data_IF_231741641720
#
_entry.id   IF_231741641720
#
_cell.length_a   1.000
_cell.length_b   1.000
_cell.length_c   1.000
_cell.angle_alpha   90.00
_cell.angle_beta   90.00
_cell.angle_gamma   90.00
#
_symmetry.space_group_name_H-M   'P 1'
#
loop_
_entity.id
_entity.type
_entity.pdbx_description
1 polymer ?
#
# COMPACT_ATOMS: atom_id res chain seq x y z
N UNK A 1 -5.94 -3.91 -6.64
CA UNK A 1 -7.16 -4.76 -6.36
C UNK A 1 -7.19 -5.24 -5.81
N UNK A 2 -6.43 -6.39 -4.30
CA UNK A 2 -6.86 -7.06 -3.82
C UNK A 2 -8.19 -6.46 -2.61
N UNK A 3 -8.24 -5.18 -2.43
CA UNK A 3 -9.80 -4.98 -2.31
C UNK A 3 -11.05 -5.39 -2.88
N UNK A 4 -10.74 -5.56 -4.51
CA UNK A 4 -11.92 -6.11 -4.88
C UNK A 4 -12.19 -7.23 -4.84
N UNK A 5 -11.02 -8.55 -4.89
CA UNK A 5 -11.21 -10.16 -4.23
C UNK A 5 -11.66 -10.19 -2.65
N UNK A 6 -11.15 -9.41 -1.87
CA UNK A 6 -11.46 -9.08 -0.36
C UNK A 6 -13.10 -8.70 -0.07
N UNK A 7 -13.96 -7.99 -1.37
CA UNK A 7 -15.12 -7.43 -1.63
C UNK A 7 -16.23 -8.39 -2.09
N UNK A 8 -15.50 -8.46 -2.89
CA UNK A 8 -16.36 -9.98 -3.60
C UNK A 8 -15.83 -11.15 -4.10
N UNK A 9 -15.69 -12.27 -3.33
CA UNK A 9 -15.03 -13.65 -3.25
C UNK A 9 -15.05 -14.14 -4.34
N UNK A 10 -16.66 -14.05 -5.22
CA UNK A 10 -16.91 -14.57 -6.44
C UNK A 10 -15.81 -14.45 -8.26
N UNK A 11 -15.38 -13.23 -7.48
CA UNK A 11 -13.90 -13.06 -8.37
C UNK A 11 -13.09 -13.69 -8.07
N UNK A 12 -12.58 -14.45 -9.40
CA UNK A 12 -11.47 -15.46 -8.83
C UNK A 12 -10.36 -15.03 -9.79
N UNK A 13 -10.72 -14.58 -10.66
CA UNK A 13 -9.57 -14.03 -11.95
C UNK A 13 -9.32 -12.54 -11.80
N UNK A 14 -8.19 -12.15 -12.15
CA UNK A 14 -7.48 -10.79 -11.90
C UNK A 14 -6.14 -10.66 -12.90
N UNK A 15 -6.38 -10.20 -13.78
CA UNK A 15 -5.51 -10.07 -15.01
C UNK A 15 -4.68 -8.65 -14.99
N UNK A 16 -4.04 -8.00 -16.06
CA UNK A 16 -3.33 -6.78 -15.66
C UNK A 16 -1.82 -6.81 -16.67
N UNK A 17 -1.23 -7.54 -16.08
CA UNK A 17 0.15 -7.18 -16.84
C UNK A 17 0.44 -8.03 -18.22
N UNK A 18 0.95 -7.18 -19.36
CA UNK A 18 0.99 -7.62 -20.66
C UNK A 18 2.74 -7.03 -21.11
N UNK A 19 3.45 -7.90 -20.87
CA UNK A 19 4.75 -7.17 -21.18
C UNK A 19 4.74 -7.61 -22.72
N UNK A 20 5.43 -6.13 -23.31
CA UNK A 20 5.70 -5.65 -24.14
C UNK A 20 4.90 -4.87 -25.09
N UNK A 21 3.86 -4.61 -24.03
CA UNK A 21 2.18 -3.73 -24.63
C UNK A 21 2.57 -2.65 -24.17
N UNK A 22 2.44 -1.29 -25.42
CA UNK A 22 2.73 -0.20 -25.34
C UNK A 22 2.24 0.57 -24.37
N UNK A 23 0.72 0.11 -23.72
CA UNK A 23 0.11 0.95 -22.94
C UNK A 23 -0.07 0.51 -22.02
N UNK A 24 -1.18 0.65 -21.30
CA UNK A 24 -1.22 0.69 -19.36
C UNK A 24 -0.63 -0.91 -19.18
N UNK A 25 -1.14 -2.13 -19.64
CA UNK A 25 -0.99 -3.34 -19.61
C UNK A 25 0.61 -3.57 -19.14
N UNK A 26 1.14 -3.13 -20.13
CA UNK A 26 2.79 -3.33 -20.33
C UNK A 26 3.37 -2.59 -19.69
N UNK A 27 3.24 -1.31 -18.71
CA UNK A 27 3.54 -0.66 -17.81
C UNK A 27 3.04 -1.37 -16.48
N UNK A 28 2.29 -2.38 -16.50
CA UNK A 28 1.59 -2.85 -15.29
C UNK A 28 0.63 -2.11 -14.05
N UNK A 29 0.01 -0.98 -15.30
CA UNK A 29 -1.38 0.56 -14.70
C UNK A 29 -2.23 -0.76 -14.18
N UNK A 30 -2.32 -1.19 -15.78
CA UNK A 30 -4.20 -1.64 -15.62
C UNK A 30 -4.59 -3.13 -15.29
N UNK A 31 -5.43 -3.44 -14.58
CA UNK A 31 -5.87 -4.32 -13.63
C UNK A 31 -7.42 -4.66 -15.02
N UNK A 32 -7.27 -5.92 -14.72
CA UNK A 32 -8.62 -6.53 -15.24
C UNK A 32 -9.66 -7.40 -14.71
N UNK A 33 -10.39 -7.03 -14.13
CA UNK A 33 -11.77 -8.14 -13.07
C UNK A 33 -12.51 -8.70 -13.72
N UNK A 34 -12.15 -9.77 -13.81
CA UNK A 34 -12.98 -11.16 -15.07
C UNK A 34 -14.40 -11.00 -14.01
N UNK A 35 -15.08 -11.17 -14.76
CA UNK A 35 -16.62 -10.90 -14.14
C UNK A 35 -17.23 -12.45 -14.72
N UNK A 36 -17.33 -13.15 -13.31
CA UNK A 36 -18.25 -14.75 -14.05
C UNK A 36 -19.57 -14.45 -15.01
N UNK A 37 -19.69 -15.28 -15.18
CA UNK A 37 -21.45 -15.39 -15.86
C UNK A 37 -21.70 -13.41 -16.67
N UNK A 38 -20.85 -12.73 -17.06
CA UNK A 38 -20.96 -11.57 -17.80
C UNK A 38 -22.11 -11.03 -18.50
N UNK A 39 -22.25 -12.54 -19.95
CA UNK A 39 -23.28 -12.55 -20.31
C UNK A 39 -24.57 -12.37 -19.83
N UNK A 40 -24.61 -12.42 -18.73
CA UNK A 40 -26.35 -12.83 -17.90
C UNK A 40 -26.65 -11.35 -17.27
N UNK A 41 -27.54 -11.58 -16.93
CA UNK A 41 -27.81 -10.24 -15.78
C UNK A 41 -27.31 -10.08 -14.40
N UNK A 42 -27.09 -11.13 -14.13
CA UNK A 42 -26.70 -11.31 -12.58
C UNK A 42 -25.44 -11.22 -12.70
N UNK A 43 -24.37 -11.30 -14.22
CA UNK A 43 -22.87 -10.99 -14.00
C UNK A 43 -22.71 -9.99 -14.42
N UNK A 44 -23.46 -9.23 -15.38
CA UNK A 44 -23.25 -7.69 -15.52
C UNK A 44 -23.98 -6.65 -14.83
N UNK A 45 -24.49 -6.98 -13.71
CA UNK A 45 -25.36 -6.47 -12.68
C UNK A 45 -23.82 -6.28 -11.52
N UNK A 46 -23.20 -7.20 -11.32
CA UNK A 46 -22.16 -7.61 -10.93
C UNK A 46 -20.92 -6.18 -11.07
N UNK A 47 -20.13 -6.49 -12.53
CA UNK A 47 -19.54 -6.18 -12.97
C UNK A 47 -19.68 -4.36 -13.42
N UNK A 48 -20.91 -3.80 -13.04
CA UNK A 48 -21.56 -2.30 -13.20
C UNK A 48 -21.20 -1.91 -11.72
N UNK A 49 -21.67 -2.65 -10.74
CA UNK A 49 -21.86 -2.42 -9.26
C UNK A 49 -19.58 -2.28 -8.58
N UNK A 50 -19.10 -2.85 -9.49
CA UNK A 50 -17.65 -3.03 -9.70
C UNK A 50 -17.17 -1.93 -10.25
N UNK A 51 -17.76 -1.55 -11.58
CA UNK A 51 -16.93 -0.32 -12.26
C UNK A 51 -17.39 1.29 -11.35
N UNK A 52 -19.07 0.70 -10.87
CA UNK A 52 -19.00 1.85 -9.56
C UNK A 52 -18.71 2.39 -8.87
N UNK A 53 -18.16 0.77 -8.11
CA UNK A 53 -17.27 1.23 -6.71
C UNK A 53 -15.17 1.49 -7.15
N UNK A 54 -15.14 1.26 -8.17
CA UNK A 54 -14.02 1.95 -8.54
C UNK A 54 -13.66 3.67 -8.86
N UNK A 55 -14.90 3.69 -9.85
CA UNK A 55 -14.81 5.37 -9.70
C UNK A 55 -15.48 5.90 -8.43
N UNK A 56 -16.72 5.55 -7.56
CA UNK A 56 -16.01 6.09 -6.20
C UNK A 56 -15.02 6.24 -5.37
N UNK A 57 -14.19 4.68 -5.13
CA UNK A 57 -13.09 4.95 -4.78
C UNK A 57 -12.01 5.49 -5.32
N UNK A 58 -12.07 5.94 -6.87
CA UNK A 58 -10.79 6.50 -7.40
C UNK A 58 -9.77 7.32 -6.61
N UNK A 59 -10.01 8.34 -6.19
CA UNK A 59 -8.88 8.90 -5.37
C UNK A 59 -8.19 8.24 -4.54
N UNK A 60 -8.62 7.06 -3.79
CA UNK A 60 -7.84 6.40 -2.87
C UNK A 60 -7.02 5.11 -3.54
N UNK A 61 -7.43 4.77 -4.87
CA UNK A 61 -7.02 3.47 -5.25
C UNK A 61 -6.14 4.43 -6.46
N UNK A 62 -5.94 5.43 -6.54
CA UNK A 62 -5.10 6.00 -7.56
C UNK A 62 -5.61 5.75 -9.31
N UNK A 63 -7.10 5.35 -9.55
CA UNK A 63 -7.43 5.22 -10.14
C UNK A 63 -7.81 6.10 -11.82
N UNK A 64 -7.01 5.95 -12.69
CA UNK A 64 -6.46 7.61 -14.02
C UNK A 64 -8.28 7.29 -14.66
N UNK A 65 -8.96 5.86 -15.28
CA UNK A 65 -9.95 5.33 -15.83
C UNK A 65 -10.66 4.34 -15.43
N UNK A 66 -11.60 3.94 -15.56
CA UNK A 66 -12.52 2.50 -14.97
C UNK A 66 -13.16 2.10 -17.11
N UNK A 67 -13.17 1.04 -17.70
CA UNK A 67 -13.96 0.61 -18.52
C UNK A 67 -14.64 -0.81 -18.00
N UNK A 68 -16.03 -0.90 -18.43
CA UNK A 68 -16.79 -1.51 -18.41
C UNK A 68 -17.65 -1.56 -19.46
N UNK A 69 -18.05 -2.21 -19.91
CA UNK A 69 -19.72 -2.95 -20.95
C UNK A 69 -19.35 -1.56 -22.18
N UNK A 70 -17.92 -1.86 -23.02
CA UNK A 70 -17.75 -0.34 -24.11
C UNK A 70 -18.00 0.75 -23.38
N UNK A 71 -18.16 0.98 -22.06
CA UNK A 71 -18.04 2.20 -21.26
C UNK A 71 -16.94 2.95 -20.83
N UNK A 72 -16.40 4.48 -20.93
CA UNK A 72 -15.38 4.46 -20.31
C UNK A 72 -15.63 5.34 -19.53
N UNK A 73 -15.68 5.54 -18.10
CA UNK A 73 -15.06 6.72 -17.29
C UNK A 73 -13.53 7.64 -16.86
N UNK A 74 -13.26 8.12 -16.47
CA UNK A 74 -11.97 8.74 -16.19
C UNK A 74 -11.93 9.77 -15.27
N UNK A 75 -11.16 10.22 -14.61
CA UNK A 75 -11.19 11.21 -13.39
C UNK A 75 -10.57 12.64 -14.13
N UNK A 76 -9.94 12.38 -15.78
CA UNK A 76 -9.75 13.69 -15.95
C UNK A 76 -10.84 14.01 -16.98
N UNK A 77 -11.41 13.24 -16.93
CA UNK A 77 -13.12 13.81 -17.72
C UNK A 77 -14.33 13.21 -16.38
N UNK A 78 -14.51 13.45 -15.22
CA UNK A 78 -15.53 12.68 -14.41
C UNK A 78 -16.49 13.70 -14.10
N UNK A 79 -16.88 14.96 -14.53
CA UNK A 79 -18.03 16.18 -15.32
C UNK A 79 -18.58 15.23 -16.09
N UNK A 80 -17.61 15.03 -16.77
CA UNK A 80 -18.96 14.28 -18.17
C UNK A 80 -19.42 12.75 -18.14
N UNK A 81 -19.50 12.44 -16.68
CA UNK A 81 -19.60 10.94 -16.61
C UNK A 81 -19.30 9.63 -17.65
N UNK A 82 -19.81 8.44 -17.60
CA UNK A 82 -19.51 7.59 -18.48
C UNK A 82 -19.92 7.80 -19.70
N UNK A 83 -18.84 6.96 -20.40
CA UNK A 83 -18.68 7.67 -22.26
C UNK A 83 -18.67 6.49 -22.73
N UNK A 84 -19.26 6.30 -24.24
CA UNK A 84 -19.02 5.22 -24.70
C UNK A 84 -17.91 5.29 -25.81
N UNK A 85 -17.02 3.78 -25.29
CA UNK A 85 -16.00 3.73 -26.20
C UNK A 85 -15.98 4.03 -27.14
N UNK A 86 -15.08 5.36 -27.85
CA UNK A 86 -14.85 5.69 -29.26
C UNK A 86 -14.04 4.90 -29.80
N UNK A 87 -13.70 4.67 -31.48
CA UNK A 87 -12.07 4.13 -31.65
C UNK A 87 -10.90 5.83 -31.24
N UNK A 88 -10.13 4.80 -30.79
CA UNK A 88 -9.48 5.86 -30.44
C UNK A 88 -9.09 5.34 -28.80
N UNK A 89 -10.11 5.60 -27.59
CA UNK A 89 -10.68 5.74 -26.36
C UNK A 89 -10.18 4.64 -25.42
N UNK A 90 -10.53 3.69 -25.89
CA UNK A 90 -10.67 2.29 -25.69
C UNK A 90 -11.02 1.57 -27.01
N UNK A 91 -10.24 0.19 -27.03
CA UNK A 91 -10.39 -0.71 -27.91
C UNK A 91 -11.53 -1.40 -27.77
N UNK A 92 -12.57 -1.56 -28.86
CA UNK A 92 -13.86 -1.86 -29.18
C UNK A 92 -13.94 -3.49 -30.16
N UNK A 93 -12.73 -4.39 -29.72
CA UNK A 93 -12.53 -5.23 -30.97
C UNK A 93 -14.13 -6.03 -31.09
N UNK A 94 -14.17 -7.06 -31.80
CA UNK A 94 -15.66 -8.03 -32.21
C UNK A 94 -14.95 -9.14 -30.83
N UNK A 95 -14.24 -8.99 -30.49
CA UNK A 95 -14.49 -10.32 -29.09
C UNK A 95 -14.66 -9.57 -27.69
N UNK A 96 -15.51 -10.43 -26.87
CA UNK A 96 -15.76 -9.79 -25.40
C UNK A 96 -14.68 -8.96 -24.91
N UNK A 97 -13.44 -9.54 -24.74
CA UNK A 97 -12.39 -9.33 -24.17
C UNK A 97 -12.18 -7.67 -24.72
N UNK A 98 -12.00 -8.10 -26.18
CA UNK A 98 -11.38 -6.65 -26.44
C UNK A 98 -12.41 -5.67 -26.41
N UNK A 99 -13.67 -5.93 -26.41
CA UNK A 99 -14.64 -4.64 -25.67
C UNK A 99 -15.30 -4.67 -24.50
N UNK A 100 -14.05 -5.18 -23.89
CA UNK A 100 -14.66 -5.01 -22.17
C UNK A 100 -15.94 -5.28 -21.70
N UNK A 101 -16.76 -6.70 -22.26
CA UNK A 101 -17.88 -6.71 -21.94
C UNK A 101 -17.62 -8.01 -20.70
N UNK A 102 -16.36 -8.77 -20.68
CA UNK A 102 -16.19 -9.93 -19.88
C UNK A 102 -15.30 -9.67 -18.67
N UNK A 103 -14.68 -8.05 -18.45
CA UNK A 103 -13.86 -7.37 -17.33
C UNK A 103 -14.30 -6.08 -16.99
N UNK A 104 -14.04 -5.62 -15.76
CA UNK A 104 -13.91 -4.74 -15.34
C UNK A 104 -12.26 -4.33 -15.88
N UNK A 105 -12.06 -3.31 -16.66
CA UNK A 105 -10.82 -3.09 -16.88
C UNK A 105 -11.11 -1.50 -15.82
N UNK A 106 -9.30 -1.40 -14.72
CA UNK A 106 -9.11 -0.21 -14.42
C UNK A 106 -7.64 0.16 -14.50
N UNK A 107 -7.80 1.38 -15.20
CA UNK A 107 -5.83 1.68 -14.90
C UNK A 107 -5.52 2.55 -13.74
N UNK A 108 -4.53 2.64 -13.17
CA UNK A 108 -3.89 3.42 -12.16
C UNK A 108 -2.84 3.93 -12.41
N UNK A 109 -2.76 5.42 -11.72
CA UNK A 109 -1.37 5.96 -11.72
C UNK A 109 0.11 5.44 -11.75
N UNK A 110 0.53 4.91 -12.74
CA UNK A 110 1.65 3.82 -12.24
C UNK A 110 2.62 5.09 -11.98
N UNK A 111 3.94 4.90 -10.86
CA UNK A 111 4.58 5.48 -10.34
C UNK A 111 5.70 6.11 -11.22
N UNK A 112 5.57 7.51 -11.43
CA UNK A 112 6.14 8.26 -11.89
C UNK A 112 7.88 8.34 -11.36
N UNK A 113 8.84 7.86 -11.66
CA UNK A 113 10.15 7.89 -11.08
C UNK A 113 10.05 7.93 -9.46
N UNK A 114 11.00 6.97 -9.03
CA UNK A 114 12.69 6.79 -9.76
C UNK A 114 12.68 5.24 -8.73
N UNK A 115 14.05 4.55 -9.55
CA UNK A 115 14.33 3.25 -9.53
C UNK A 115 14.24 2.19 -8.26
N UNK A 116 13.86 1.72 -7.77
CA UNK A 116 13.33 0.84 -6.67
C UNK A 116 13.30 -0.34 -7.36
N UNK A 117 13.89 -1.59 -6.68
CA UNK A 117 13.86 -3.07 -6.99
C UNK A 117 12.27 -3.46 -6.83
N UNK A 118 12.09 -4.56 -7.38
CA UNK A 118 10.83 -5.30 -7.34
C UNK A 118 10.50 -5.47 -5.95
N UNK A 119 9.23 -4.72 -5.12
CA UNK A 119 8.81 -4.94 -3.95
C UNK A 119 7.92 -6.41 -4.16
N UNK A 120 7.92 -7.21 -3.16
CA UNK A 120 7.01 -8.41 -3.03
C UNK A 120 5.50 -8.15 -2.81
N UNK A 121 4.77 -9.06 -3.43
CA UNK A 121 3.17 -9.17 -3.67
C UNK A 121 2.48 -8.00 -2.37
N UNK A 122 2.83 -7.91 -1.50
CA UNK A 122 2.29 -7.86 -0.42
C UNK A 122 1.56 -5.99 -0.13
N UNK A 123 2.89 -4.98 -1.03
CA UNK A 123 2.27 -3.53 -0.84
C UNK A 123 3.21 -3.75 0.54
N UNK A 124 3.66 -4.26 1.49
CA UNK A 124 4.47 -4.04 2.53
C UNK A 124 5.94 -4.64 2.33
N UNK A 125 6.29 -4.60 3.91
CA UNK A 125 8.26 -5.08 3.59
C UNK A 125 8.55 -4.99 5.59
N UNK A 126 9.40 -5.72 5.89
CA UNK A 126 10.01 -5.64 6.67
C UNK A 126 10.32 -4.85 7.24
N UNK A 127 10.95 -3.44 8.36
CA UNK A 127 11.63 -2.35 8.25
C UNK A 127 12.84 -2.49 8.91
N UNK A 128 13.71 -3.65 8.68
CA UNK A 128 15.05 -3.82 8.30
C UNK A 128 14.59 -5.66 7.83
N UNK A 129 15.84 -5.25 6.92
CA UNK A 129 15.78 -6.56 6.53
C UNK A 129 16.06 -8.36 7.22
N UNK A 130 15.68 -9.35 6.71
CA UNK A 130 16.14 -10.38 7.38
C UNK A 130 17.12 -10.84 7.68
N UNK A 131 17.75 -11.15 8.79
CA UNK A 131 18.65 -11.59 9.34
C UNK A 131 19.74 -10.84 9.57
N UNK A 132 19.27 -9.02 9.64
CA UNK A 132 19.78 -8.07 10.12
C UNK A 132 19.38 -8.03 11.78
N UNK A 133 18.63 -8.06 11.83
CA UNK A 133 18.06 -7.85 13.58
C UNK A 133 17.79 -9.03 14.11
N UNK A 134 17.53 -9.04 15.82
CA UNK A 134 16.72 -9.85 16.34
C UNK A 134 15.68 -9.37 17.06
N UNK A 135 14.12 -9.68 17.73
CA UNK A 135 13.48 -9.70 18.03
C UNK A 135 14.07 -9.09 19.46
N UNK A 136 14.16 -7.82 19.85
CA UNK A 136 14.57 -7.88 21.67
C UNK A 136 13.30 -7.99 22.97
N UNK A 137 11.94 -7.18 22.14
CA UNK A 137 10.51 -7.06 23.13
C UNK A 137 9.48 -6.85 22.11
N UNK A 138 8.46 -7.41 22.73
CA UNK A 138 7.35 -7.81 22.01
C UNK A 138 6.05 -6.57 22.66
N UNK A 139 5.22 -6.23 22.22
CA UNK A 139 4.11 -5.57 22.15
C UNK A 139 3.38 -6.39 23.61
N UNK A 140 3.14 -5.07 24.65
CA UNK A 140 2.23 -5.99 25.89
C UNK A 140 3.38 -6.22 26.57
N UNK A 141 4.35 -6.38 26.97
CA UNK A 141 5.44 -6.81 27.33
C UNK A 141 5.93 -6.01 28.49
N UNK A 142 5.41 -6.38 29.94
CA UNK A 142 5.28 -6.12 31.23
C UNK A 142 7.08 -5.66 31.55
N UNK A 143 7.41 -4.28 32.14
CA UNK A 143 8.92 -4.31 32.86
C UNK A 143 9.07 -2.70 33.25
N UNK A 144 10.16 -2.70 33.96
CA UNK A 144 10.25 -1.69 34.32
C UNK A 144 10.97 -0.54 33.75
N UNK A 145 11.31 -0.43 32.32
CA UNK A 145 11.33 0.23 31.20
C UNK A 145 10.38 1.35 31.02
N UNK A 146 8.96 1.01 31.26
CA UNK A 146 8.01 1.10 30.35
C UNK A 146 6.61 2.02 31.56
N UNK A 147 5.84 2.59 31.08
CA UNK A 147 5.21 3.71 32.12
C UNK A 147 3.87 2.84 32.72
N UNK A 148 3.89 1.67 32.01
CA UNK A 148 2.79 0.44 32.11
C UNK A 148 3.58 -0.62 31.31
N UNK A 149 2.96 -0.81 29.96
CA UNK A 149 3.88 -1.74 28.60
C UNK A 149 4.35 -0.99 27.99
N UNK A 150 5.00 -2.31 27.47
CA UNK A 150 5.78 -1.78 25.82
C UNK A 150 4.88 -1.77 25.01
N UNK A 151 5.09 -0.38 23.59
CA UNK A 151 4.04 -0.40 22.91
C UNK A 151 4.53 -0.57 21.63
N UNK A 152 5.13 -1.16 21.43
CA UNK A 152 5.42 -1.64 20.01
C UNK A 152 6.57 -2.63 20.21
N UNK A 153 7.41 -3.23 19.05
CA UNK A 153 8.18 -4.15 18.93
C UNK A 153 9.46 -3.30 17.98
N UNK A 154 10.33 -4.56 19.14
CA UNK A 154 11.89 -3.88 19.08
C UNK A 154 12.57 -4.72 18.50
N UNK A 155 13.18 -4.04 17.09
CA UNK A 155 14.42 -5.16 16.45
C UNK A 155 15.76 -4.31 17.00
N UNK A 156 15.97 -5.25 17.43
CA UNK A 156 17.71 -4.95 17.98
C UNK A 156 19.02 -5.42 16.81
N UNK A 157 19.13 -4.31 16.29
CA UNK A 157 19.84 -3.70 14.87
C UNK A 157 21.47 -3.01 15.25
N UNK A 158 22.81 -3.14 14.90
CA UNK A 158 23.93 -2.16 15.10
C UNK A 158 23.21 -0.92 14.19
N UNK A 159 23.96 0.13 15.76
CA UNK A 159 23.49 1.58 14.47
C UNK A 159 24.03 1.23 13.24
N UNK A 160 23.43 2.39 12.12
CA UNK A 160 23.47 2.67 10.91
C UNK A 160 22.67 1.77 10.28
N UNK A 161 22.15 0.82 10.73
CA UNK A 161 21.68 -0.29 10.08
C UNK A 161 20.22 0.30 9.25
N UNK A 162 20.22 0.32 7.73
CA UNK A 162 18.66 0.72 7.34
C UNK A 162 17.36 1.09 8.05
N UNK A 163 16.72 1.53 8.15
CA UNK A 163 15.41 1.59 8.45
C UNK A 163 14.77 2.19 7.25
N UNK A 164 13.47 0.99 6.93
CA UNK A 164 12.76 0.98 5.73
C UNK A 164 11.37 1.31 5.87
N UNK A 165 10.47 2.16 5.21
CA UNK A 165 9.11 2.54 5.49
C UNK A 165 8.63 0.82 5.37
N UNK A 166 7.68 0.18 6.06
CA UNK A 166 6.91 -0.77 6.08
C UNK A 166 5.67 -0.87 5.13
N UNK A 167 4.93 0.40 5.14
CA UNK A 167 4.18 0.62 3.81
C UNK A 167 4.13 1.65 3.52
N UNK A 168 3.70 1.79 2.23
CA UNK A 168 3.89 3.10 1.58
C UNK A 168 2.83 4.20 2.32
N UNK A 169 3.15 5.95 1.99
CA UNK A 169 2.70 6.79 2.66
C UNK A 169 3.11 7.74 2.75
N UNK A 170 2.41 8.71 3.40
CA UNK A 170 2.86 10.07 4.17
C UNK A 170 3.96 10.11 5.30
N UNK A 171 4.71 11.16 5.24
CA UNK A 171 5.59 11.45 6.29
C UNK A 171 4.66 12.40 7.12
N UNK A 172 4.19 12.25 8.29
CA UNK A 172 3.19 12.99 9.19
C UNK A 172 4.49 13.81 9.89
N UNK A 173 5.76 13.27 10.20
CA UNK A 173 6.22 13.81 11.16
C UNK A 173 7.78 12.95 10.84
N UNK A 174 8.71 13.74 11.11
CA UNK A 174 10.34 13.52 10.74
C UNK A 174 11.03 14.55 11.72
N UNK A 175 11.72 14.07 13.16
CA UNK A 175 12.57 15.17 13.56
C UNK A 175 12.84 14.37 14.93
N UNK A 176 13.59 15.00 15.86
CA UNK A 176 13.88 14.45 17.44
C UNK A 176 12.94 15.20 18.30
N UNK A 177 12.07 14.27 18.68
CA UNK A 177 11.08 14.52 20.03
C UNK A 177 11.38 14.90 20.77
N UNK A 178 12.85 15.33 21.43
CA UNK A 178 13.53 15.82 22.47
C UNK A 178 12.53 14.95 23.66
N UNK A 179 11.95 13.57 23.51
CA UNK A 179 11.49 12.67 24.32
C UNK A 179 11.62 11.54 24.27
N UNK A 180 10.87 10.57 24.88
CA UNK A 180 10.95 9.31 25.40
C UNK A 180 11.57 8.53 23.81
N UNK A 181 11.03 8.92 22.51
CA UNK A 181 11.02 7.96 21.38
C UNK A 181 12.94 8.89 20.73
N UNK A 182 12.98 9.64 21.08
CA UNK A 182 14.32 10.60 20.65
C UNK A 182 14.18 10.98 19.36
N UNK A 183 14.71 10.56 17.88
CA UNK A 183 14.77 10.42 16.82
C UNK A 183 13.01 9.69 16.19
N UNK A 184 12.49 10.85 15.66
CA UNK A 184 11.46 9.43 15.13
C UNK A 184 11.01 9.89 13.95
N UNK A 185 9.74 9.44 12.93
CA UNK A 185 10.18 9.04 11.81
C UNK A 185 8.24 8.37 12.07
N UNK A 186 7.47 9.43 11.31
CA UNK A 186 5.76 8.82 11.07
C UNK A 186 5.49 8.83 10.03
N UNK A 187 4.95 7.35 9.40
CA UNK A 187 4.02 7.14 8.49
C UNK A 187 2.88 7.21 8.82
N UNK A 188 1.78 7.97 8.02
CA UNK A 188 0.70 7.59 7.34
C UNK A 188 -0.03 7.12 6.02
N UNK A 189 -0.72 5.76 6.36
CA UNK A 189 -1.25 4.95 4.89
C UNK A 189 -2.31 5.43 4.72
N UNK A 190 -2.96 5.28 3.56
CA UNK A 190 -4.04 5.47 2.98
C UNK A 190 -5.19 5.09 3.56
N UNK A 191 -4.93 4.08 3.95
CA UNK A 191 -6.31 3.36 5.28
C UNK A 191 -6.19 4.41 6.66
N UNK A 192 -5.13 5.17 6.93
CA UNK A 192 -5.10 5.78 8.29
C UNK A 192 -4.30 5.20 9.45
N UNK A 193 -4.07 4.03 9.21
CA UNK A 193 -2.67 3.50 9.78
C UNK A 193 -1.83 4.51 9.94
N UNK A 194 -1.16 4.49 11.00
CA UNK A 194 0.05 5.16 11.52
C UNK A 194 1.27 4.58 11.58
N UNK A 195 2.37 3.91 11.07
CA UNK A 195 3.61 3.32 11.59
C UNK A 195 4.84 4.63 12.35
N UNK A 196 5.05 3.97 13.44
CA UNK A 196 5.75 5.13 13.85
C UNK A 196 7.29 4.15 14.10
N UNK A 197 8.61 4.56 14.26
CA UNK A 197 9.94 4.48 13.76
C UNK A 197 10.70 4.98 15.07
N UNK A 198 11.23 4.60 15.79
CA UNK A 198 11.80 5.59 17.03
C UNK A 198 13.12 5.26 17.22
N UNK A 199 13.56 5.90 18.25
CA UNK A 199 15.54 5.88 18.61
C UNK A 199 16.50 5.97 17.16
N UNK A 200 16.27 6.01 15.98
CA UNK A 200 16.45 6.46 14.58
C UNK A 200 18.33 7.09 15.21
N UNK A 201 19.11 6.96 15.01
CA UNK A 201 20.19 7.89 15.01
C UNK A 201 20.35 8.56 13.83
N UNK A 202 19.98 8.23 12.75
CA UNK A 202 19.53 9.58 11.72
C UNK A 202 17.99 9.49 11.06
N UNK A 203 17.81 10.15 10.39
CA UNK A 203 16.72 10.40 9.62
C UNK A 203 16.88 11.05 8.67
N UNK A 204 15.97 10.10 7.41
CA UNK A 204 16.64 10.64 5.98
C UNK A 204 15.52 11.19 5.21
N UNK A 205 14.42 10.76 5.98
CA UNK A 205 12.95 11.44 5.32
C UNK A 205 12.48 12.74 5.55
N UNK A 206 11.89 13.37 5.40
CA UNK A 206 10.89 15.04 5.62
C UNK A 206 9.87 14.79 5.60
N UNK A 207 9.16 15.74 6.37
CA UNK A 207 7.77 15.80 6.92
C UNK A 207 7.11 16.10 5.22
N UNK A 208 5.74 15.71 5.13
CA UNK A 208 5.01 15.98 3.93
C UNK A 208 5.74 14.81 2.74
N UNK A 209 6.91 14.03 2.42
CA UNK A 209 7.50 13.15 2.14
C UNK A 209 6.50 11.99 1.87
N UNK A 210 6.18 11.88 0.54
CA UNK A 210 5.65 10.60 -0.37
C UNK A 210 6.51 9.02 -0.27
N UNK A 211 6.68 8.47 0.73
CA UNK A 211 7.61 7.12 0.70
C UNK A 211 6.21 5.76 -0.02
N UNK A 212 7.27 5.28 -0.91
CA UNK A 212 6.73 3.55 -1.66
C UNK A 212 7.78 2.44 -0.13
N UNK A 213 6.83 1.53 -0.13
CA UNK A 213 6.78 0.56 0.65
C UNK A 213 8.51 0.03 0.50
N UNK A 214 9.10 0.16 1.32
CA UNK A 214 10.92 -0.62 1.54
C UNK A 214 11.42 0.72 1.12
N UNK A 215 11.09 1.65 0.69
CA UNK A 215 12.31 3.41 1.18
C UNK A 215 12.82 3.82 2.05
N UNK A 216 13.55 3.88 2.28
CA UNK A 216 15.04 4.61 3.49
C UNK A 216 14.28 5.37 3.87
N UNK A 217 14.32 5.75 5.45
CA UNK A 217 13.49 6.40 6.14
C UNK A 217 14.44 7.08 7.17
N UNK A 218 15.55 6.15 7.90
CA UNK A 218 16.59 6.63 8.45
C UNK A 218 17.61 5.25 9.01
N UNK A 219 18.02 5.65 10.01
CA UNK A 219 18.85 4.50 10.44
C UNK A 219 18.63 3.90 11.85
N UNK A 220 18.81 3.19 11.82
CA UNK A 220 19.13 2.40 13.77
C UNK A 220 20.05 3.21 14.52
N UNK A 221 19.35 3.67 15.59
CA UNK A 221 20.25 4.30 16.29
C UNK A 221 19.96 3.89 18.39
N UNK A 222 19.80 5.06 18.89
CA UNK A 222 20.09 4.93 20.19
C UNK A 222 19.17 5.68 20.62
N UNK A 223 19.02 7.04 19.92
CA UNK A 223 17.86 8.02 20.63
C UNK A 223 17.11 8.36 21.49
N UNK A 224 16.88 8.97 22.14
CA UNK A 224 15.59 9.17 23.85
C UNK A 224 16.06 7.85 24.63
N UNK A 225 15.04 7.72 24.92
CA UNK A 225 15.29 6.51 26.46
C UNK A 225 15.27 5.02 24.86
N UNK A 226 16.74 4.92 24.83
CA UNK A 226 17.09 3.52 24.56
C UNK A 226 18.03 2.49 25.66
N UNK A 227 17.94 1.92 25.97
CA UNK A 227 19.44 0.83 26.30
C UNK A 227 19.73 0.21 25.57
N UNK A 228 20.00 0.79 24.08
CA UNK A 228 21.29 -0.11 23.37
C UNK A 228 20.55 0.59 21.98
N UNK A 229 21.20 -0.09 20.92
CA UNK A 229 20.55 0.07 19.42
C UNK A 229 19.69 -0.90 19.03
N UNK A 230 18.50 -0.01 18.39
CA UNK A 230 17.63 -0.85 17.92
C UNK A 230 16.34 0.33 17.25
N UNK A 231 15.57 -0.40 16.28
CA UNK A 231 14.52 0.05 16.04
C UNK A 231 13.02 -0.35 17.34
N UNK A 232 12.62 0.84 17.40
CA UNK A 232 11.34 0.38 18.33
C UNK A 232 10.01 0.99 17.05
N UNK A 233 9.29 -0.19 16.99
CA UNK A 233 8.38 -0.19 15.78
C UNK A 233 6.87 -0.60 16.33
N UNK A 234 6.10 0.87 16.54
CA UNK A 234 4.56 1.19 16.68
C UNK A 234 3.49 1.12 15.57
N UNK A 235 2.53 0.12 15.28
CA UNK A 235 1.89 0.45 14.61
C UNK A 235 0.43 1.34 15.46
N UNK A 236 -0.03 2.04 14.73
CA UNK A 236 -1.14 3.08 15.38
C UNK A 236 -2.51 2.77 14.52
N UNK A 237 -4.05 2.10 15.23
CA UNK A 237 -5.33 2.72 14.03
C UNK A 237 -5.93 3.06 14.98
N UNK A 238 -6.60 4.14 14.65
CA UNK A 238 -7.68 5.12 15.22
C UNK A 238 -7.08 5.57 16.30
N UNK A 239 -5.41 6.24 16.11
CA UNK A 239 -5.00 6.67 17.62
C UNK A 239 -4.38 5.44 18.52
N UNK A 240 -4.77 4.40 18.04
CA UNK A 240 -4.46 3.26 19.68
C UNK A 240 -3.08 2.28 19.12
N UNK A 241 -2.30 2.24 19.85
CA UNK A 241 -1.60 0.98 19.66
C UNK A 241 -1.79 -0.03 19.76
N UNK A 242 -1.22 -1.20 18.32
CA UNK A 242 -1.68 -2.15 18.08
C UNK A 242 -0.34 -2.68 17.97
N UNK A 243 -0.75 -4.66 18.17
CA UNK A 243 0.68 -5.55 17.68
C UNK A 243 1.30 -5.07 16.98
N UNK A 244 2.56 -4.69 17.03
CA UNK A 244 3.34 -5.00 15.21
C UNK A 244 3.05 -6.03 14.72
N UNK A 245 3.26 -6.95 15.69
CA UNK A 245 3.92 -8.19 15.10
C UNK A 245 2.82 -9.13 14.24
N UNK A 246 1.23 -8.66 14.77
CA UNK A 246 0.09 -9.21 14.26
C UNK A 246 -0.21 -8.54 13.16
N UNK A 247 0.15 -7.41 12.96
CA UNK A 247 -0.14 -6.67 12.04
C UNK A 247 0.78 -6.94 10.72
N UNK A 248 2.15 -6.90 10.98
CA UNK A 248 3.17 -7.39 10.06
C UNK A 248 2.56 -8.69 9.43
N UNK A 249 2.30 -9.78 10.53
CA UNK A 249 1.96 -11.11 9.73
C UNK A 249 0.40 -11.00 9.21
N UNK A 250 -0.62 -10.12 9.00
CA UNK A 250 -1.58 -9.93 8.89
C UNK A 250 -1.13 -9.17 7.08
N UNK A 251 -0.42 -8.94 7.26
CA UNK A 251 0.61 -9.12 5.89
C UNK A 251 1.52 -9.60 4.59
N UNK A 252 1.12 -10.59 5.44
CA UNK A 252 2.31 -11.90 5.13
C UNK A 252 3.43 -11.74 5.31
N UNK A 253 3.73 -10.42 5.87
CA UNK A 253 5.50 -10.63 6.51
C UNK A 253 5.48 -11.75 7.82
N UNK A 254 7.26 -12.00 8.05
CA UNK A 254 6.83 -12.53 9.06
C UNK A 254 8.64 -12.19 9.60
N UNK A 255 8.73 -11.46 10.60
CA UNK A 255 9.71 -10.95 11.41
C UNK A 255 10.69 -12.12 12.16
#
# INVERSE_FOLDING_TARGET
MRCVAAKWPQIRTIGGLRPGDPRDHGTGRAVDVMIPNWHTPTGHALGTEIAAWAQTNATALGVTYVIWDRKIWSVAHAGKGWRDCSEGSCYAGPDPSAAHLDHVHVSVAGDQGTDSPATSASGAVLPIDKGKYRISAHYGQPGTRWATRHTGLDFAAPTGTPIRAVTAGTIISAHNTHGVYGNLTKIRATDGTETWYAHQSRITAHEGQRVAAGQNIGEVGASGNASGPHLHLEVRTNGRTTDPLVWLHNKGLQP
#
